data_IF_139314750687
#
_entry.id   IF_139314750687
#
_cell.length_a   1.000
_cell.length_b   1.000
_cell.length_c   1.000
_cell.angle_alpha   90.00
_cell.angle_beta   90.00
_cell.angle_gamma   90.00
#
_symmetry.space_group_name_H-M   'P 1'
#
loop_
_entity.id
_entity.type
_entity.pdbx_description
1 polymer ?
#
# COMPACT_ATOMS: atom_id res chain seq x y z
N UNK A 1 -17.96 19.27 -43.36
CA UNK A 1 -17.08 20.07 -42.71
C UNK A 1 -17.79 20.08 -41.25
N UNK A 2 -17.07 19.68 -40.16
CA UNK A 2 -16.80 19.70 -38.45
C UNK A 2 -18.51 18.64 -38.11
N UNK A 3 -18.23 17.17 -37.82
CA UNK A 3 -18.84 16.64 -36.60
C UNK A 3 -18.08 17.25 -35.35
N UNK A 4 -19.31 17.33 -34.65
CA UNK A 4 -18.85 18.07 -33.14
C UNK A 4 -18.86 16.49 -32.43
N UNK A 5 -17.84 16.87 -31.68
CA UNK A 5 -17.87 15.75 -31.03
C UNK A 5 -18.03 16.15 -29.53
N UNK A 6 -19.08 15.27 -28.86
CA UNK A 6 -18.89 15.42 -28.00
C UNK A 6 -18.62 14.78 -26.75
N UNK A 7 -17.39 15.59 -26.15
CA UNK A 7 -16.38 14.89 -24.72
C UNK A 7 -17.72 15.34 -23.86
N UNK A 8 -18.58 14.06 -23.52
CA UNK A 8 -19.19 13.71 -22.17
C UNK A 8 -18.41 13.10 -21.25
N UNK A 9 -17.54 14.09 -20.40
CA UNK A 9 -16.63 13.98 -19.47
C UNK A 9 -17.88 13.59 -18.48
N UNK A 10 -18.56 12.55 -18.48
CA UNK A 10 -18.56 11.56 -16.99
C UNK A 10 -17.90 11.52 -15.89
N UNK A 11 -17.89 12.64 -14.78
CA UNK A 11 -16.76 12.85 -13.62
C UNK A 11 -17.58 11.25 -13.00
N UNK A 12 -16.81 10.78 -13.08
CA UNK A 12 -17.33 9.40 -11.82
C UNK A 12 -16.84 9.70 -10.75
N UNK A 13 -18.16 9.71 -9.86
CA UNK A 13 -18.21 10.41 -8.21
C UNK A 13 -17.74 8.22 -7.56
N UNK A 14 -16.50 8.18 -7.70
CA UNK A 14 -15.14 7.17 -7.34
C UNK A 14 -15.58 7.68 -5.44
N UNK A 15 -15.92 6.82 -5.05
CA UNK A 15 -16.39 6.69 -3.42
C UNK A 15 -15.04 6.95 -2.78
N UNK A 16 -14.52 8.26 -2.84
CA UNK A 16 -13.51 8.00 -1.94
C UNK A 16 -12.63 7.11 -1.39
N UNK A 17 -11.58 6.61 -2.11
CA UNK A 17 -10.91 5.75 -1.23
C UNK A 17 -10.35 5.72 0.30
N UNK A 18 -10.87 5.09 1.09
CA UNK A 18 -10.83 5.68 2.64
C UNK A 18 -9.05 5.60 2.47
N UNK A 19 -8.24 6.52 2.95
CA UNK A 19 -6.70 6.18 3.02
C UNK A 19 -6.70 5.11 4.48
N UNK A 20 -5.88 4.73 4.88
CA UNK A 20 -5.54 3.48 6.12
C UNK A 20 -5.36 5.21 7.62
N UNK A 21 -5.49 5.15 8.44
CA UNK A 21 -5.50 5.98 9.37
C UNK A 21 -4.95 5.44 10.39
N UNK A 22 -3.82 6.27 11.24
CA UNK A 22 -2.75 6.09 11.94
C UNK A 22 -3.71 5.94 13.48
N UNK A 23 -3.48 5.62 14.95
CA UNK A 23 -3.87 5.63 15.80
C UNK A 23 -4.68 6.64 16.81
N UNK A 24 -5.20 7.09 16.22
CA UNK A 24 -6.08 8.75 17.24
C UNK A 24 -5.08 9.20 18.43
N UNK A 25 -5.16 10.38 19.00
CA UNK A 25 -4.55 11.06 20.10
C UNK A 25 -5.08 9.92 21.32
N UNK A 26 -6.70 9.93 21.06
CA UNK A 26 -7.79 9.33 21.60
C UNK A 26 -7.49 7.94 21.96
N UNK A 27 -7.03 7.06 21.25
CA UNK A 27 -6.45 5.83 20.77
C UNK A 27 -5.37 5.50 21.66
N UNK A 28 -4.45 6.59 21.63
CA UNK A 28 -3.20 6.90 21.93
C UNK A 28 -2.89 6.47 23.57
N UNK A 29 -3.87 7.13 24.22
CA UNK A 29 -3.91 7.71 25.58
C UNK A 29 -4.81 6.55 26.21
N UNK A 30 -5.75 5.82 25.09
CA UNK A 30 -6.48 4.69 26.40
C UNK A 30 -5.37 3.43 26.28
N UNK A 31 -4.27 3.42 25.80
CA UNK A 31 -3.34 2.04 25.59
C UNK A 31 -2.83 2.06 27.17
N UNK A 32 -2.90 0.94 27.20
CA UNK A 32 -1.96 0.02 28.31
C UNK A 32 -0.79 -0.70 27.42
N UNK A 33 -0.15 -1.19 28.84
CA UNK A 33 0.63 -2.60 28.65
C UNK A 33 1.15 -2.08 27.09
N UNK A 34 1.84 -3.17 26.37
CA UNK A 34 2.68 -3.32 25.23
C UNK A 34 2.36 -2.30 23.94
N UNK A 35 1.17 -2.10 23.87
CA UNK A 35 0.70 -0.94 23.22
C UNK A 35 1.21 0.08 23.39
N UNK A 36 1.20 0.58 24.87
CA UNK A 36 1.60 2.29 25.05
C UNK A 36 2.71 2.25 24.93
N UNK A 37 3.67 1.19 25.60
CA UNK A 37 5.35 1.10 25.60
C UNK A 37 5.89 1.40 24.02
N UNK A 38 4.83 0.45 23.00
CA UNK A 38 5.33 0.67 21.75
C UNK A 38 4.96 1.76 20.94
N UNK A 39 3.62 2.68 21.38
CA UNK A 39 3.25 3.78 20.95
C UNK A 39 4.01 5.33 21.21
N UNK A 40 4.51 5.02 22.63
CA UNK A 40 5.52 5.47 23.03
C UNK A 40 6.85 5.48 22.64
N UNK A 41 6.98 4.71 21.97
CA UNK A 41 8.84 4.12 21.67
C UNK A 41 9.57 3.61 22.85
N UNK A 42 9.06 3.54 23.65
CA UNK A 42 9.63 3.28 25.01
C UNK A 42 10.15 1.61 24.96
N UNK A 43 12.03 1.48 25.01
CA UNK A 43 12.59 0.42 24.63
C UNK A 43 12.34 -0.69 25.44
N UNK A 44 12.76 0.45 26.84
CA UNK A 44 13.12 -0.20 28.40
C UNK A 44 11.93 -0.89 28.76
N UNK A 45 10.73 -0.30 28.40
CA UNK A 45 8.80 -0.74 29.17
C UNK A 45 8.92 -1.54 27.78
N UNK A 46 9.04 -1.74 26.68
CA UNK A 46 8.72 -2.99 25.35
C UNK A 46 9.17 -4.02 25.98
N UNK A 47 10.87 -3.85 26.40
CA UNK A 47 11.80 -5.21 26.77
C UNK A 47 11.07 -6.11 27.92
N UNK A 48 11.17 -4.89 28.97
CA UNK A 48 10.48 -5.14 30.68
C UNK A 48 8.88 -6.09 30.62
N UNK A 49 8.22 -5.30 28.90
CA UNK A 49 7.06 -6.16 29.33
C UNK A 49 6.91 -7.72 28.54
N UNK A 50 7.82 -7.58 27.66
CA UNK A 50 8.02 -9.24 27.04
C UNK A 50 8.59 -9.91 27.37
N UNK A 51 9.71 -9.79 28.15
CA UNK A 51 10.64 -10.54 29.17
C UNK A 51 9.31 -10.96 30.63
N UNK A 52 8.19 -10.04 30.67
CA UNK A 52 6.93 -10.51 31.66
C UNK A 52 5.97 -11.12 31.15
N UNK A 53 6.07 -11.90 29.79
CA UNK A 53 5.04 -12.79 29.28
C UNK A 53 4.00 -11.88 28.47
N UNK A 54 3.93 -10.45 28.33
CA UNK A 54 2.92 -9.95 27.43
C UNK A 54 3.24 -10.62 26.34
N UNK A 55 1.74 -10.53 25.48
CA UNK A 55 1.25 -11.13 24.49
C UNK A 55 1.86 -9.85 23.17
N UNK A 56 2.93 -10.94 22.51
CA UNK A 56 3.24 -9.94 21.41
C UNK A 56 2.26 -9.33 20.50
N UNK A 57 1.34 -10.45 20.22
CA UNK A 57 0.12 -10.38 19.03
C UNK A 57 -0.97 -9.82 19.77
N UNK A 58 -1.00 -9.16 20.92
CA UNK A 58 -2.31 -8.39 21.78
C UNK A 58 -3.25 -8.03 20.27
N UNK A 59 -4.32 -7.49 20.77
CA UNK A 59 -4.81 -6.16 19.60
C UNK A 59 -5.31 -5.57 20.23
N UNK A 60 -5.57 -4.03 19.76
CA UNK A 60 -6.71 -3.17 20.46
C UNK A 60 -7.72 -3.42 20.07
N UNK A 61 -8.76 -2.25 19.89
CA UNK A 61 -10.11 -2.28 19.54
C UNK A 61 -10.23 -2.23 18.02
N UNK A 62 -9.25 -2.13 16.88
CA UNK A 62 -9.21 -2.15 15.71
C UNK A 62 -8.85 -3.06 14.80
N UNK A 63 -8.19 -3.94 15.62
CA UNK A 63 -7.62 -5.32 15.34
C UNK A 63 -5.78 -5.16 15.46
N UNK A 64 -5.57 -3.67 16.22
CA UNK A 64 -4.43 -3.54 15.71
C UNK A 64 -3.15 -4.53 16.58
N UNK A 65 -1.92 -5.15 15.97
CA UNK A 65 -1.40 -5.40 17.27
C UNK A 65 0.08 -4.67 17.41
N UNK A 66 0.87 -5.05 18.27
CA UNK A 66 2.00 -4.13 18.57
C UNK A 66 3.30 -3.74 17.31
N UNK A 67 2.97 -4.91 16.12
CA UNK A 67 4.09 -4.32 15.20
C UNK A 67 3.36 -3.27 14.56
N UNK A 68 1.75 -3.60 14.11
CA UNK A 68 1.43 -2.34 13.22
C UNK A 68 1.21 -1.01 14.17
N UNK A 69 1.49 -1.01 15.26
CA UNK A 69 1.47 0.32 15.83
C UNK A 69 2.78 0.98 15.87
N UNK A 70 4.04 -0.13 15.77
CA UNK A 70 5.59 -0.17 15.69
C UNK A 70 5.55 0.59 14.20
N UNK A 71 4.62 -0.11 13.12
CA UNK A 71 4.54 0.56 11.78
C UNK A 71 4.14 1.72 11.74
N UNK A 72 3.40 2.37 12.25
CA UNK A 72 2.50 4.01 12.23
C UNK A 72 3.44 4.77 13.19
N UNK A 73 4.22 4.24 13.76
CA UNK A 73 5.58 5.32 14.51
C UNK A 73 6.73 5.03 13.85
N UNK A 74 6.70 4.59 12.93
CA UNK A 74 8.05 4.33 12.20
C UNK A 74 9.10 3.80 13.13
N UNK A 75 8.82 2.67 13.27
CA UNK A 75 9.53 2.48 14.77
C UNK A 75 10.49 0.99 14.57
N UNK A 76 11.53 1.34 13.51
CA UNK A 76 12.48 0.34 13.00
C UNK A 76 12.63 -1.00 13.94
N UNK A 77 13.52 -0.23 15.22
CA UNK A 77 14.06 -0.87 16.31
C UNK A 77 12.78 -1.91 17.23
N UNK A 78 11.62 -1.18 17.16
CA UNK A 78 10.96 -1.85 17.53
C UNK A 78 10.07 -2.77 17.52
N UNK A 79 9.99 -2.85 16.07
CA UNK A 79 9.39 -3.70 14.49
C UNK A 79 10.14 -4.91 15.29
N UNK A 80 11.74 -4.60 15.27
CA UNK A 80 12.56 -6.08 15.40
C UNK A 80 12.79 -6.62 16.37
N UNK A 81 12.47 -5.51 17.80
CA UNK A 81 12.18 -6.42 19.18
C UNK A 81 10.80 -7.29 18.87
N UNK A 82 10.33 -6.85 18.84
CA UNK A 82 8.58 -7.76 18.74
C UNK A 82 8.37 -8.85 17.94
N UNK A 83 9.57 -8.99 16.91
CA UNK A 83 9.32 -9.47 15.92
C UNK A 83 10.27 -10.85 16.09
N UNK A 84 11.21 -10.40 17.07
CA UNK A 84 12.30 -11.75 17.50
C UNK A 84 11.67 -11.96 18.71
N UNK A 85 10.46 -11.33 19.57
CA UNK A 85 9.26 -11.86 20.61
C UNK A 85 7.89 -12.86 20.02
N UNK A 86 8.45 -12.72 18.36
CA UNK A 86 7.47 -13.93 17.88
C UNK A 86 6.23 -12.41 17.70
N UNK A 87 6.11 -11.69 17.32
CA UNK A 87 5.40 -10.93 16.73
C UNK A 87 4.92 -11.33 15.44
N UNK A 88 3.52 -11.69 14.92
CA UNK A 88 3.17 -11.71 13.75
C UNK A 88 3.38 -10.82 12.77
N UNK A 89 4.06 -10.26 11.45
CA UNK A 89 4.04 -9.64 10.48
C UNK A 89 2.75 -9.55 9.54
N UNK A 90 2.23 -10.54 9.49
CA UNK A 90 1.28 -10.89 8.43
C UNK A 90 0.23 -10.97 8.90
N UNK A 91 0.04 -10.51 10.27
CA UNK A 91 -1.30 -10.47 11.08
C UNK A 91 -2.07 -9.70 10.17
N UNK A 92 -3.37 -9.06 9.98
CA UNK A 92 -4.43 -8.60 9.45
C UNK A 92 -5.03 -7.70 11.08
N UNK A 93 -5.32 -6.41 10.56
CA UNK A 93 -6.33 -5.46 11.54
C UNK A 93 -7.97 -5.86 11.39
N UNK A 94 -9.14 -5.20 11.96
CA UNK A 94 -9.68 -4.77 11.26
C UNK A 94 -10.37 -4.39 10.08
N UNK A 95 -9.36 -3.87 9.23
CA UNK A 95 -9.29 -3.32 8.22
C UNK A 95 -8.82 -3.97 7.00
N UNK A 96 -8.18 -4.87 7.35
CA UNK A 96 -7.49 -5.89 6.43
C UNK A 96 -5.84 -5.09 6.03
N UNK A 97 -5.88 -4.91 7.05
CA UNK A 97 -4.27 -4.03 6.78
C UNK A 97 -3.31 -4.70 8.19
N UNK A 98 -1.66 -5.10 6.97
CA UNK A 98 -0.97 -5.48 7.63
C UNK A 98 0.25 -4.45 7.89
N UNK A 99 1.35 -4.95 8.92
CA UNK A 99 2.92 -4.11 8.59
C UNK A 99 3.04 -3.52 7.35
N UNK A 100 3.15 -4.74 6.40
CA UNK A 100 3.80 -4.05 4.96
C UNK A 100 2.54 -2.88 3.90
N UNK A 101 1.58 -3.17 4.62
CA UNK A 101 0.27 -2.55 3.76
C UNK A 101 -0.12 -0.74 4.63
N UNK A 102 0.37 -1.12 5.97
CA UNK A 102 0.23 0.04 6.90
C UNK A 102 1.74 1.07 6.37
N UNK A 103 2.87 0.41 6.23
CA UNK A 103 4.44 1.52 6.06
C UNK A 103 3.88 1.80 4.56
N UNK A 104 3.47 0.58 3.66
CA UNK A 104 3.20 1.32 2.29
C UNK A 104 2.57 2.57 1.90
N UNK A 105 1.49 2.65 2.95
CA UNK A 105 0.21 3.93 2.65
C UNK A 105 0.87 5.27 3.64
N UNK A 106 1.94 4.67 4.18
CA UNK A 106 2.61 5.44 4.95
C UNK A 106 3.86 6.40 4.20
N UNK A 107 4.50 5.98 2.97
CA UNK A 107 5.65 5.71 2.16
C UNK A 107 6.68 5.69 3.40
N UNK A 108 6.51 4.28 3.78
CA UNK A 108 7.49 4.19 3.93
C UNK A 108 8.69 2.78 3.89
N UNK A 109 8.96 3.35 2.79
CA UNK A 109 10.39 2.02 1.93
C UNK A 109 11.39 1.34 2.80
N UNK A 110 11.57 2.15 3.79
CA UNK A 110 12.89 1.83 5.07
C UNK A 110 11.79 0.15 5.82
N UNK A 111 10.91 0.83 5.87
CA UNK A 111 9.78 -0.03 7.20
C UNK A 111 9.65 -1.15 6.24
N UNK A 112 9.13 -1.07 5.01
CA UNK A 112 8.45 -2.13 4.04
C UNK A 112 10.04 -3.39 3.58
N UNK A 113 10.88 -2.77 3.10
CA UNK A 113 12.18 -3.43 3.32
C UNK A 113 12.45 -4.00 4.21
N UNK A 114 12.41 -3.66 5.61
CA UNK A 114 12.69 -4.23 6.87
C UNK A 114 11.85 -5.44 6.96
N UNK A 115 10.76 -5.10 7.29
CA UNK A 115 9.31 -5.85 7.53
C UNK A 115 9.65 -7.33 6.42
N UNK A 116 9.84 -7.05 5.51
CA UNK A 116 10.20 -8.10 3.94
C UNK A 116 11.15 -8.76 4.63
N UNK A 117 12.35 -8.41 4.77
CA UNK A 117 13.72 -8.79 5.33
C UNK A 117 13.27 -9.86 6.73
N UNK A 118 12.29 -9.58 7.21
CA UNK A 118 12.12 -10.09 8.64
C UNK A 118 10.47 -11.07 8.10
N UNK A 119 10.20 -11.48 7.11
CA UNK A 119 9.56 -12.54 6.43
C UNK A 119 8.75 -12.59 6.25
N UNK A 120 8.01 -11.01 6.40
CA UNK A 120 6.94 -10.12 5.75
C UNK A 120 6.11 -10.94 4.45
N UNK A 121 5.18 -11.19 4.08
CA UNK A 121 4.94 -11.95 2.83
C UNK A 121 3.84 -10.48 1.81
N UNK A 122 4.81 -10.18 0.95
CA UNK A 122 4.45 -9.00 -0.07
C UNK A 122 3.18 -9.51 -0.84
N UNK A 123 2.74 -10.73 -0.55
CA UNK A 123 2.06 -11.50 -1.33
C UNK A 123 0.13 -11.36 -0.81
N UNK A 124 0.20 -10.96 0.70
CA UNK A 124 -1.11 -10.51 0.70
C UNK A 124 -2.29 -10.25 0.16
N UNK A 125 -3.31 -10.15 0.00
CA UNK A 125 -4.89 -9.26 -0.34
C UNK A 125 -4.83 -8.80 0.85
N UNK A 126 -5.14 -7.06 1.11
CA UNK A 126 -5.19 -6.60 1.77
C UNK A 126 -6.24 -5.75 1.60
N UNK A 127 -6.68 -4.65 2.63
CA UNK A 127 -6.88 -3.76 2.29
C UNK A 127 -8.83 -4.17 2.29
N UNK A 128 -9.83 -2.90 2.33
CA UNK A 128 -11.32 -3.68 2.18
C UNK A 128 -11.81 -3.74 0.80
N UNK A 129 -10.62 -3.33 -0.45
CA UNK A 129 -10.90 -3.47 -2.05
C UNK A 129 -9.97 -4.40 -1.97
N UNK A 130 -9.86 -5.77 -1.30
CA UNK A 130 -9.34 -7.10 -2.13
C UNK A 130 -8.13 -6.88 -2.57
N UNK A 131 -7.33 -5.69 -2.35
CA UNK A 131 -6.07 -5.26 -2.95
C UNK A 131 -4.78 -6.31 -2.09
N UNK A 132 -3.96 -5.57 -2.79
CA UNK A 132 -2.27 -5.81 -2.12
C UNK A 132 -1.29 -4.30 -1.28
N UNK A 133 -0.82 -4.44 -0.69
CA UNK A 133 0.28 -3.60 -0.19
C UNK A 133 0.94 -2.67 -1.85
N UNK A 134 1.27 -3.61 -2.85
CA UNK A 134 1.48 -2.76 -4.08
C UNK A 134 0.59 -1.82 -5.03
N UNK A 135 -0.53 -2.54 -4.58
CA UNK A 135 -2.17 -1.45 -5.24
C UNK A 135 -2.18 -0.46 -4.12
N UNK A 136 -1.72 0.00 -2.76
CA UNK A 136 -2.06 0.78 -2.19
C UNK A 136 -1.00 1.74 -2.36
N UNK A 137 0.31 1.33 -2.35
CA UNK A 137 1.63 2.21 -2.59
C UNK A 137 1.08 2.24 -4.60
N UNK A 138 0.99 2.04 -5.36
CA UNK A 138 0.57 2.61 -6.63
C UNK A 138 -0.32 3.83 -6.50
N UNK A 139 -1.52 3.74 -6.15
CA UNK A 139 -2.29 4.64 -5.80
C UNK A 139 -1.65 5.92 -5.00
N UNK A 140 -1.14 5.87 -4.30
CA UNK A 140 -0.59 6.89 -3.48
C UNK A 140 0.99 7.57 -4.13
N UNK A 141 1.40 7.07 -5.62
CA UNK A 141 2.78 7.22 -6.32
C UNK A 141 3.94 6.82 -5.34
N UNK A 142 3.79 6.21 -4.20
CA UNK A 142 5.22 5.72 -3.87
C UNK A 142 6.02 4.64 -4.01
N UNK A 143 6.86 5.67 -5.03
CA UNK A 143 7.48 4.71 -5.93
C UNK A 143 8.71 4.13 -5.18
N UNK A 144 8.79 4.50 -4.51
CA UNK A 144 9.94 3.89 -3.63
C UNK A 144 9.77 2.68 -3.07
N UNK A 145 8.76 2.74 -2.36
CA UNK A 145 7.80 1.58 -1.36
C UNK A 145 7.27 0.75 -2.87
N UNK A 146 6.63 1.13 -3.66
CA UNK A 146 6.37 -0.04 -4.70
C UNK A 146 7.54 -0.60 -5.23
N UNK A 147 8.93 -0.28 -5.68
CA UNK A 147 10.28 -0.99 -6.07
C UNK A 147 10.17 -1.83 -4.77
N UNK A 148 10.42 -1.66 -3.30
CA UNK A 148 10.71 -2.91 -2.33
C UNK A 148 9.44 -3.95 -2.53
N UNK A 149 8.67 -3.56 -2.69
CA UNK A 149 7.61 -4.51 -2.76
C UNK A 149 7.70 -5.58 -4.30
N UNK A 150 8.07 -4.65 -5.41
CA UNK A 150 8.46 -5.93 -6.32
C UNK A 150 9.82 -6.67 -5.97
N UNK A 151 10.30 -5.90 -5.18
CA UNK A 151 11.52 -6.50 -4.92
C UNK A 151 11.60 -7.82 -3.80
N UNK A 152 10.51 -7.81 -3.24
CA UNK A 152 9.71 -8.68 -2.46
C UNK A 152 8.96 -9.78 -2.83
N UNK A 153 8.33 -9.46 -4.13
CA UNK A 153 7.78 -10.58 -5.27
C UNK A 153 6.33 -10.71 -4.91
N UNK A 154 5.80 -9.06 -4.66
CA UNK A 154 4.57 -9.04 -4.88
C UNK A 154 3.52 -8.75 -5.89
N UNK A 155 2.54 -9.54 -6.61
CA UNK A 155 1.82 -9.71 -7.55
C UNK A 155 1.66 -8.21 -8.42
N UNK A 156 2.29 -8.12 -9.37
CA UNK A 156 1.97 -7.81 -10.53
C UNK A 156 0.86 -7.10 -10.56
N UNK A 157 -0.03 -7.95 -11.50
CA UNK A 157 -1.08 -8.23 -11.86
C UNK A 157 -2.15 -8.93 -11.24
N UNK A 158 -2.21 -8.43 -9.89
CA UNK A 158 -3.55 -9.01 -8.71
C UNK A 158 -4.37 -7.93 -9.39
N UNK A 159 -5.46 -8.18 -9.16
CA UNK A 159 -6.86 -7.66 -9.63
C UNK A 159 -7.55 -7.49 -8.26
N UNK A 160 -8.10 -6.33 -8.02
CA UNK A 160 -8.65 -5.42 -7.07
C UNK A 160 -10.42 -6.21 -7.04
N UNK A 161 -10.89 -5.55 -6.03
CA UNK A 161 -12.72 -5.85 -5.96
C UNK A 161 -13.39 -4.97 -7.07
N UNK A 162 -12.65 -3.86 -7.11
CA UNK A 162 -12.91 -2.89 -8.20
C UNK A 162 -12.27 -3.25 -9.58
N UNK A 163 -12.23 -4.30 -9.76
CA UNK A 163 -11.41 -4.46 -10.55
C UNK A 163 -10.23 -3.92 -11.69
N UNK A 164 -9.51 -3.74 -10.68
CA UNK A 164 -7.59 -2.45 -10.87
C UNK A 164 -6.71 -3.18 -10.34
N UNK A 165 -5.96 -3.43 -11.08
CA UNK A 165 -4.58 -3.59 -10.76
C UNK A 165 -3.27 -2.70 -10.43
N UNK A 166 -2.52 -2.60 -9.70
CA UNK A 166 -1.61 -1.49 -9.59
C UNK A 166 -1.26 -0.58 -10.48
N UNK A 167 -0.71 -1.22 -11.97
CA UNK A 167 -0.79 -0.06 -12.53
C UNK A 167 -2.05 0.42 -12.92
N UNK A 168 -3.09 0.18 -13.52
CA UNK A 168 -4.17 0.71 -13.33
C UNK A 168 -4.08 2.08 -12.43
N UNK A 169 -4.21 1.69 -10.75
CA UNK A 169 -4.48 2.87 -10.27
C UNK A 169 -3.71 3.60 -9.98
N UNK A 170 -2.36 3.72 -10.49
CA UNK A 170 -1.71 4.23 -10.66
C UNK A 170 -1.89 5.61 -11.85
N UNK A 171 -2.78 5.55 -12.73
CA UNK A 171 -3.31 6.24 -13.60
C UNK A 171 -4.86 6.23 -13.09
N UNK A 172 -5.25 6.07 -12.62
CA UNK A 172 -6.92 6.43 -12.08
C UNK A 172 -7.18 7.69 -11.39
N UNK A 173 -6.31 6.75 -10.07
CA UNK A 173 -6.22 7.96 -8.45
C UNK A 173 -5.17 8.23 -8.92
N UNK A 174 -3.80 8.14 -9.73
CA UNK A 174 -2.99 9.42 -9.40
C UNK A 174 -3.57 10.86 -10.67
N UNK A 175 -1.62 11.39 -9.95
CA UNK A 175 -2.30 13.04 -10.62
C UNK A 175 -1.08 13.03 -11.92
N UNK A 176 -0.79 12.07 -12.59
CA UNK A 176 -0.15 12.10 -13.77
C UNK A 176 1.54 12.88 -13.35
N UNK A 177 1.17 12.72 -12.34
CA UNK A 177 3.39 14.10 -11.79
C UNK A 177 4.38 13.04 -11.88
N UNK A 178 5.53 13.35 -10.92
CA UNK A 178 6.74 12.76 -11.70
C UNK A 178 6.71 11.37 -10.76
N UNK A 179 5.83 11.50 -9.16
CA UNK A 179 5.71 10.09 -8.34
C UNK A 179 4.96 9.13 -9.00
N UNK A 180 3.61 9.51 -9.33
CA UNK A 180 2.76 8.41 -10.60
C UNK A 180 3.79 8.04 -11.31
N UNK A 181 4.33 8.82 -11.87
CA UNK A 181 4.89 8.47 -13.38
C UNK A 181 5.96 7.47 -12.98
N UNK A 182 7.05 7.71 -12.19
CA UNK A 182 8.03 6.52 -11.83
C UNK A 182 7.65 5.51 -11.00
N UNK A 183 6.24 5.52 -10.77
CA UNK A 183 5.48 4.66 -9.85
C UNK A 183 5.04 3.25 -11.08
N UNK A 184 4.87 4.13 -12.18
CA UNK A 184 4.57 3.33 -13.55
C UNK A 184 5.34 2.68 -14.28
N UNK A 185 6.15 3.54 -14.09
CA UNK A 185 7.60 2.91 -14.66
C UNK A 185 8.38 1.95 -14.22
N UNK A 186 8.06 1.85 -12.34
CA UNK A 186 8.59 0.83 -11.99
C UNK A 186 8.23 -0.91 -12.33
N UNK A 187 6.68 -0.55 -12.04
CA UNK A 187 5.59 -1.57 -12.57
C UNK A 187 5.86 -1.94 -13.73
N UNK A 188 6.21 -1.14 -15.03
CA UNK A 188 6.37 -1.89 -16.16
C UNK A 188 7.67 -2.35 -16.38
N UNK A 189 8.62 -1.92 -15.95
CA UNK A 189 9.85 -2.29 -15.86
C UNK A 189 10.26 -3.87 -15.02
N UNK A 190 9.52 -3.99 -14.04
CA UNK A 190 9.11 -5.21 -13.44
C UNK A 190 8.45 -6.37 -14.44
N UNK A 191 7.79 -6.02 -15.35
CA UNK A 191 6.47 -6.90 -16.52
C UNK A 191 5.58 -6.70 -15.71
N UNK A 192 4.84 -5.95 -15.05
CA UNK A 192 3.12 -6.00 -15.27
C UNK A 192 2.90 -5.73 -16.57
N UNK A 193 1.59 -6.83 -16.60
CA UNK A 193 0.56 -6.60 -18.12
C UNK A 193 -0.06 -4.82 -18.21
N UNK A 194 0.80 -4.35 -19.15
CA UNK A 194 0.52 -3.31 -19.96
C UNK A 194 -0.78 -3.45 -20.60
N UNK A 195 -1.43 -4.30 -21.14
CA UNK A 195 -2.87 -4.84 -21.34
C UNK A 195 -3.46 -4.78 -20.63
N UNK A 196 -3.86 -5.33 -19.69
CA UNK A 196 -4.73 -6.04 -18.33
C UNK A 196 -5.97 -4.83 -18.47
N UNK A 197 -6.90 -4.81 -18.68
CA UNK A 197 -8.08 -3.70 -18.80
C UNK A 197 -8.73 -3.73 -17.87
N UNK A 198 -9.47 -3.09 -17.34
CA UNK A 198 -10.40 -2.34 -15.79
C UNK A 198 -11.53 -3.83 -16.58
N UNK A 199 -12.68 -3.42 -15.33
CA UNK A 199 -13.57 -3.83 -15.61
C UNK A 199 -14.83 -3.36 -16.12
N UNK A 200 -14.46 -2.52 -16.91
CA UNK A 200 -14.92 -1.59 -17.91
C UNK A 200 -14.36 -1.41 -19.10
N UNK A 201 -13.49 -2.57 -19.45
CA UNK A 201 -12.92 -2.58 -20.84
C UNK A 201 -11.82 -1.65 -20.69
N UNK A 202 -11.22 -0.63 -20.09
CA UNK A 202 -10.32 0.31 -20.72
C UNK A 202 -8.60 0.10 -20.16
N UNK A 203 -8.07 -0.06 -21.06
CA UNK A 203 -6.88 -0.49 -20.90
C UNK A 203 -6.00 0.90 -20.25
N UNK A 204 -4.79 0.33 -20.07
CA UNK A 204 -3.66 1.38 -19.36
C UNK A 204 -3.51 2.79 -20.17
N UNK A 205 -3.13 2.16 -21.30
CA UNK A 205 -2.92 3.15 -22.19
C UNK A 205 -4.22 4.17 -22.28
N UNK A 206 -5.14 3.40 -22.86
CA UNK A 206 -6.70 4.52 -22.69
C UNK A 206 -6.93 5.31 -22.04
N UNK A 207 -6.77 5.00 -20.45
CA UNK A 207 -6.90 5.23 -19.29
C UNK A 207 -6.22 6.16 -19.28
N UNK A 208 -4.57 6.51 -19.21
CA UNK A 208 -3.97 7.47 -19.00
C UNK A 208 -3.87 8.63 -20.52
N UNK A 209 -4.57 8.00 -21.84
CA UNK A 209 -5.37 9.20 -22.78
C UNK A 209 -6.13 9.86 -22.20
N UNK A 210 -6.86 9.41 -21.67
CA UNK A 210 -8.45 9.97 -20.61
C UNK A 210 -7.85 11.22 -20.16
N UNK A 211 -6.82 10.75 -18.95
CA UNK A 211 -6.65 11.80 -18.13
C UNK A 211 -5.41 13.11 -18.76
N UNK A 212 -4.93 12.73 -20.40
CA UNK A 212 -3.81 13.50 -20.42
C UNK A 212 -2.66 13.21 -20.32
N UNK A 213 -2.06 11.86 -19.73
CA UNK A 213 -0.88 12.00 -18.94
C UNK A 213 -0.14 11.57 -19.93
N UNK A 214 0.36 12.35 -21.15
CA UNK A 214 1.42 11.97 -21.73
C UNK A 214 3.35 11.34 -21.50
N UNK A 215 3.36 11.31 -20.25
CA UNK A 215 4.99 10.45 -20.18
C UNK A 215 4.20 9.10 -19.46
N UNK A 216 2.83 8.90 -18.83
CA UNK A 216 2.51 7.70 -18.94
C UNK A 216 2.04 7.43 -20.22
N UNK A 217 1.45 8.01 -21.03
CA UNK A 217 1.75 7.35 -22.60
C UNK A 217 2.48 6.61 -23.16
N UNK A 218 3.28 7.63 -23.06
CA UNK A 218 5.31 7.06 -23.80
C UNK A 218 5.72 6.06 -23.13
N UNK A 219 5.34 5.71 -21.93
CA UNK A 219 5.96 4.60 -21.19
C UNK A 219 4.91 3.24 -21.48
N UNK A 220 3.75 3.50 -21.25
CA UNK A 220 2.97 2.27 -21.75
C UNK A 220 2.87 1.89 -23.30
N UNK A 221 3.38 2.77 -24.24
CA UNK A 221 3.36 2.58 -25.78
C UNK A 221 4.63 1.95 -26.13
N UNK A 222 6.13 2.22 -25.28
CA UNK A 222 7.27 1.70 -25.62
C UNK A 222 6.93 0.38 -24.30
N UNK A 223 6.57 0.08 -24.00
CA UNK A 223 6.23 -1.27 -23.10
C UNK A 223 4.90 -1.97 -24.17
N UNK A 224 4.57 -1.40 -25.36
CA UNK A 224 3.70 -2.48 -26.27
C UNK A 224 2.68 -2.47 -25.83
N UNK A 225 1.63 -1.42 -25.27
CA UNK A 225 0.44 -1.34 -24.94
C UNK A 225 -0.44 -1.29 -25.73
N UNK A 226 -1.32 -1.67 -26.00
CA UNK A 226 -2.20 -1.49 -27.49
C UNK A 226 -3.44 -0.49 -27.51
N UNK A 227 -3.86 -0.09 -28.64
CA UNK A 227 -4.82 1.14 -28.50
C UNK A 227 -5.79 0.98 -27.55
#
# INVERSE_FOLDING_TARGET
MRLAIWCLCVALLVGSASAQVPPSAAEMEAYKGLHAAVAAKDRSVVARLIEGGADVNAVDRNGRTPLMIAAYMRDQKGLRALVQAGGDLNALDHQQYDVITISSVIDDAQMVELAISLGADAKLITSPYEGTALIAAAHLGHAAVVRALIAGGAPLDHVNNLQWTALIESIVLGDGGFNHVATLRALVEAGADVNLADGEGSTPLSLARGRGYTAMMDILSAAGAKP
#
